data_IF_767596409925
#
_entry.id   IF_767596409925
#
_cell.length_a   1.000
_cell.length_b   1.000
_cell.length_c   1.000
_cell.angle_alpha   90.00
_cell.angle_beta   90.00
_cell.angle_gamma   90.00
#
_symmetry.space_group_name_H-M   'P 1'
#
loop_
_entity.id
_entity.type
_entity.pdbx_description
1 polymer ?
#
# COMPACT_ATOMS: atom_id res chain seq x y z
N UNK A 1 10.26 -24.72 -22.36
CA UNK A 1 10.08 -23.37 -21.70
C UNK A 1 9.89 -21.90 -22.28
N UNK A 2 9.19 -21.13 -22.55
CA UNK A 2 8.95 -19.87 -23.09
C UNK A 2 9.22 -20.67 -24.61
N UNK A 3 8.72 -21.41 -25.30
CA UNK A 3 8.87 -21.89 -26.91
C UNK A 3 10.34 -22.84 -27.14
N UNK A 4 11.10 -22.36 -25.77
CA UNK A 4 12.47 -23.66 -26.23
C UNK A 4 12.33 -24.66 -25.93
N UNK A 5 12.28 -25.72 -26.84
CA UNK A 5 12.29 -27.26 -26.39
C UNK A 5 13.13 -28.15 -25.68
N UNK A 6 12.86 -28.35 -24.37
CA UNK A 6 14.22 -28.91 -23.68
C UNK A 6 14.35 -30.67 -24.75
N UNK A 7 15.62 -31.22 -24.97
CA UNK A 7 15.59 -32.51 -25.34
C UNK A 7 15.62 -33.60 -24.45
N UNK A 8 15.26 -33.52 -23.38
CA UNK A 8 15.13 -34.66 -22.15
C UNK A 8 13.51 -34.92 -21.94
N UNK A 9 13.84 -36.33 -22.61
CA UNK A 9 12.57 -36.91 -22.08
C UNK A 9 12.44 -37.44 -20.57
N UNK A 10 11.92 -37.26 -19.57
CA UNK A 10 11.77 -37.89 -18.79
C UNK A 10 10.68 -38.67 -18.38
N UNK A 11 11.06 -39.81 -17.80
CA UNK A 11 10.07 -41.10 -17.68
C UNK A 11 10.49 -41.01 -15.85
N UNK A 12 9.85 -40.26 -15.78
CA UNK A 12 9.68 -39.93 -14.04
C UNK A 12 8.51 -39.58 -13.31
N UNK A 13 8.25 -39.44 -12.40
CA UNK A 13 6.78 -38.58 -11.74
C UNK A 13 7.24 -37.66 -11.56
N UNK A 14 8.41 -37.67 -10.73
CA UNK A 14 9.14 -35.99 -10.67
C UNK A 14 10.55 -35.42 -11.28
N UNK A 15 10.40 -34.54 -11.73
CA UNK A 15 11.58 -33.62 -12.27
C UNK A 15 11.78 -32.15 -11.79
N UNK A 16 13.15 -31.93 -12.18
CA UNK A 16 13.72 -30.31 -12.03
C UNK A 16 13.56 -30.04 -13.32
N UNK A 17 13.18 -28.77 -13.58
CA UNK A 17 13.84 -28.03 -14.74
C UNK A 17 14.75 -26.81 -14.60
N UNK A 18 16.08 -26.45 -14.62
CA UNK A 18 16.77 -25.63 -14.39
C UNK A 18 16.34 -24.30 -15.31
N UNK A 19 16.05 -23.84 -14.94
CA UNK A 19 15.68 -21.96 -15.56
C UNK A 19 17.06 -21.12 -16.19
N UNK A 20 18.16 -21.61 -15.30
CA UNK A 20 19.25 -20.76 -15.80
C UNK A 20 19.64 -21.05 -16.75
N UNK A 21 19.72 -22.09 -17.58
CA UNK A 21 19.96 -22.65 -18.94
C UNK A 21 19.22 -22.39 -20.40
N UNK A 22 18.02 -21.31 -19.78
CA UNK A 22 16.79 -20.69 -20.91
C UNK A 22 17.49 -19.35 -21.08
N UNK A 23 18.15 -18.83 -20.35
CA UNK A 23 18.78 -17.18 -20.44
C UNK A 23 17.44 -16.65 -20.04
N UNK A 24 16.49 -16.59 -19.24
CA UNK A 24 15.29 -15.55 -18.72
C UNK A 24 15.69 -14.47 -18.51
N UNK A 25 14.82 -13.37 -18.97
CA UNK A 25 15.53 -12.05 -18.32
C UNK A 25 14.39 -11.91 -16.52
N UNK A 26 15.04 -11.36 -15.66
CA UNK A 26 14.47 -11.29 -14.49
C UNK A 26 13.10 -10.59 -14.66
N UNK A 27 12.32 -10.93 -14.43
CA UNK A 27 10.74 -10.34 -14.57
C UNK A 27 9.60 -10.49 -15.59
N UNK A 28 10.37 -11.49 -16.68
CA UNK A 28 9.86 -12.08 -17.70
C UNK A 28 8.76 -13.64 -17.19
N UNK A 29 7.78 -13.42 -17.61
CA UNK A 29 6.83 -14.40 -17.66
C UNK A 29 7.46 -15.74 -18.00
N UNK A 30 7.14 -16.36 -16.92
CA UNK A 30 7.74 -18.07 -17.08
C UNK A 30 6.90 -18.98 -17.64
N UNK A 31 6.35 -19.66 -19.14
CA UNK A 31 5.57 -20.83 -19.72
C UNK A 31 6.22 -21.96 -20.03
N UNK A 32 5.64 -22.28 -18.94
CA UNK A 32 6.14 -23.95 -19.14
C UNK A 32 5.21 -24.79 -19.48
N UNK A 33 5.43 -25.42 -20.51
CA UNK A 33 4.66 -26.59 -21.40
C UNK A 33 4.96 -27.75 -21.21
N UNK A 34 4.19 -28.66 -20.25
CA UNK A 34 4.67 -30.18 -20.07
C UNK A 34 3.37 -31.12 -21.48
N UNK A 35 4.44 -31.70 -22.08
CA UNK A 35 3.47 -33.37 -22.35
C UNK A 35 3.52 -34.01 -21.23
N UNK A 36 2.51 -34.61 -21.13
CA UNK A 36 2.35 -35.79 -19.74
C UNK A 36 1.38 -36.78 -20.60
N UNK A 37 1.23 -38.38 -20.13
CA UNK A 37 0.16 -39.23 -20.39
C UNK A 37 -1.03 -38.39 -20.34
N UNK A 38 -2.21 -38.92 -20.78
CA UNK A 38 -3.80 -38.76 -20.21
C UNK A 38 -3.47 -39.22 -18.67
N UNK A 39 -4.75 -38.29 -18.52
CA UNK A 39 -5.03 -38.66 -17.00
C UNK A 39 -3.83 -37.87 -15.68
N UNK A 40 -2.68 -37.89 -16.52
CA UNK A 40 -1.81 -37.07 -15.36
C UNK A 40 -2.67 -35.30 -15.16
N UNK A 41 -2.18 -35.10 -13.73
CA UNK A 41 -2.26 -33.64 -13.64
C UNK A 41 -0.80 -32.96 -13.05
N UNK A 42 0.12 -32.24 -13.83
CA UNK A 42 1.14 -31.90 -13.32
C UNK A 42 1.02 -30.92 -12.38
N UNK A 43 1.89 -30.88 -11.29
CA UNK A 43 1.46 -30.19 -10.17
C UNK A 43 3.19 -29.50 -10.05
N UNK A 44 3.06 -28.40 -9.94
CA UNK A 44 4.70 -27.57 -9.52
C UNK A 44 4.58 -27.73 -7.99
N UNK A 45 6.17 -28.07 -7.69
CA UNK A 45 5.94 -28.45 -5.88
C UNK A 45 6.52 -27.25 -5.10
N UNK A 46 7.75 -26.48 -6.37
CA UNK A 46 8.60 -25.22 -5.71
C UNK A 46 8.13 -23.77 -6.25
N UNK A 47 6.71 -23.73 -6.28
CA UNK A 47 6.23 -22.41 -6.92
C UNK A 47 7.14 -21.15 -6.63
N UNK A 48 7.47 -20.66 -5.39
CA UNK A 48 8.01 -19.84 -4.79
C UNK A 48 9.20 -19.32 -5.70
N UNK A 49 9.99 -20.13 -6.03
CA UNK A 49 11.38 -19.76 -6.79
C UNK A 49 10.78 -19.14 -8.13
N UNK A 50 9.77 -19.09 -8.81
CA UNK A 50 9.43 -17.70 -9.60
C UNK A 50 8.67 -17.51 -9.58
N UNK A 51 8.08 -16.86 -8.22
CA UNK A 51 7.33 -15.67 -7.21
C UNK A 51 8.32 -14.18 -7.25
N UNK A 52 7.30 -13.35 -7.51
CA UNK A 52 8.56 -12.22 -7.66
C UNK A 52 8.57 -12.11 -6.53
N UNK A 53 9.75 -11.68 -5.96
CA UNK A 53 10.55 -11.00 -4.52
C UNK A 53 10.41 -9.64 -4.63
N UNK A 54 10.89 -9.21 -3.57
CA UNK A 54 10.93 -7.70 -2.78
C UNK A 54 12.47 -7.26 -2.98
N UNK A 55 13.69 -7.12 -3.90
CA UNK A 55 14.67 -7.38 -4.28
C UNK A 55 14.99 -6.16 -4.58
N UNK A 56 14.35 -4.87 -4.84
CA UNK A 56 14.87 -3.70 -5.20
C UNK A 56 16.02 -2.86 -4.30
N UNK A 57 16.84 -2.36 -4.87
CA UNK A 57 17.80 -1.44 -4.40
C UNK A 57 17.18 -0.22 -4.29
N UNK A 58 17.03 0.78 -3.25
CA UNK A 58 16.60 2.32 -3.58
C UNK A 58 18.16 3.03 -3.61
N UNK A 59 17.88 3.68 -4.97
CA UNK A 59 19.18 4.52 -5.17
C UNK A 59 18.54 5.90 -5.01
N UNK A 60 17.32 6.50 -4.75
CA UNK A 60 17.22 8.09 -4.21
C UNK A 60 15.96 7.80 -4.21
N UNK A 61 15.68 8.45 -3.22
CA UNK A 61 13.76 8.34 -2.78
C UNK A 61 13.59 10.13 -1.86
N UNK A 62 12.84 10.89 -2.09
CA UNK A 62 12.61 12.23 -1.72
C UNK A 62 11.49 12.50 -2.18
N UNK A 63 10.52 13.71 -0.73
CA UNK A 63 9.56 14.40 -0.69
C UNK A 63 9.62 15.59 -0.70
N UNK A 64 8.62 16.49 -1.41
CA UNK A 64 8.93 18.18 -1.21
C UNK A 64 7.77 18.56 -0.26
N UNK A 65 7.45 19.53 -0.44
CA UNK A 65 6.72 20.03 0.88
C UNK A 65 5.30 19.93 0.48
N UNK A 66 4.95 19.73 -0.82
CA UNK A 66 3.95 19.39 -1.58
C UNK A 66 3.12 18.25 -1.32
N UNK A 67 3.88 17.21 -0.90
CA UNK A 67 3.97 15.83 -0.95
C UNK A 67 4.16 14.75 -1.86
N UNK A 68 4.27 15.53 -3.18
CA UNK A 68 4.89 14.87 -3.75
C UNK A 68 6.28 13.75 -3.87
N UNK A 69 5.88 12.42 -3.28
CA UNK A 69 6.83 11.13 -3.11
C UNK A 69 7.40 11.28 -4.40
N UNK A 70 9.23 11.11 -5.00
CA UNK A 70 9.79 10.64 -5.88
C UNK A 70 10.82 9.61 -5.44
N UNK A 71 11.27 8.72 -6.42
CA UNK A 71 11.85 7.44 -5.67
C UNK A 71 12.83 6.60 -7.10
N UNK A 72 14.02 6.41 -6.95
CA UNK A 72 14.58 5.49 -7.59
C UNK A 72 15.09 4.15 -7.51
N UNK A 73 14.85 3.05 -8.43
CA UNK A 73 14.71 1.77 -8.18
C UNK A 73 16.02 1.03 -9.05
N UNK A 74 16.67 -0.01 -8.45
CA UNK A 74 17.34 -0.89 -9.62
C UNK A 74 16.96 -2.43 -8.72
N UNK A 75 17.35 -3.38 -9.68
CA UNK A 75 17.23 -5.03 -9.17
C UNK A 75 15.82 -5.46 -8.62
N UNK A 76 14.57 -4.93 -9.08
CA UNK A 76 13.51 -5.32 -9.15
C UNK A 76 13.27 -6.76 -9.60
N UNK A 77 12.72 -7.49 -9.17
CA UNK A 77 12.35 -9.30 -9.60
C UNK A 77 11.17 -9.18 -9.57
N UNK A 78 10.52 -9.39 -10.79
CA UNK A 78 8.68 -9.32 -10.85
C UNK A 78 8.00 -8.05 -10.54
N UNK A 79 6.42 -7.89 -10.92
CA UNK A 79 6.23 -6.75 -10.90
C UNK A 79 5.27 -6.59 -9.55
N UNK A 80 6.01 -6.16 -8.11
CA UNK A 80 5.62 -6.60 -7.01
C UNK A 80 5.06 -4.76 -6.74
N UNK A 81 4.13 -4.35 -6.13
CA UNK A 81 3.67 -3.48 -5.98
C UNK A 81 4.05 -2.41 -5.20
N UNK A 82 4.66 -1.16 -4.87
CA UNK A 82 4.82 -0.50 -3.75
C UNK A 82 3.96 0.04 -3.27
N UNK A 83 4.05 -0.36 -1.79
CA UNK A 83 2.60 0.10 -1.34
C UNK A 83 3.22 1.23 -0.22
N UNK A 84 2.71 2.96 -0.60
CA UNK A 84 2.74 4.02 -0.48
C UNK A 84 2.34 4.23 1.57
N UNK A 85 3.08 4.36 2.07
CA UNK A 85 2.65 4.66 3.36
C UNK A 85 2.68 6.26 4.02
N UNK A 86 1.98 6.76 4.83
CA UNK A 86 2.29 7.54 5.28
C UNK A 86 1.97 7.67 6.93
N UNK A 87 3.18 8.38 7.78
CA UNK A 87 2.95 8.27 9.40
C UNK A 87 1.80 9.07 9.97
N UNK A 88 0.54 8.99 10.58
CA UNK A 88 -0.67 9.54 11.10
C UNK A 88 -0.60 8.82 11.75
N UNK A 89 -0.82 9.25 13.11
CA UNK A 89 -2.09 8.80 14.52
C UNK A 89 -1.36 7.45 15.12
N UNK A 90 0.40 8.02 14.96
CA UNK A 90 1.09 6.75 15.55
C UNK A 90 1.20 5.50 14.90
N UNK A 91 0.90 5.77 13.71
CA UNK A 91 0.87 4.31 13.18
C UNK A 91 1.36 4.46 11.57
N UNK A 92 1.81 3.48 10.69
CA UNK A 92 1.84 3.53 9.41
C UNK A 92 0.73 2.87 8.76
N UNK A 93 0.42 4.24 7.99
CA UNK A 93 -1.33 4.04 7.24
C UNK A 93 -0.95 3.84 5.09
N UNK A 94 -1.29 2.85 5.04
CA UNK A 94 -1.29 2.78 3.76
C UNK A 94 -2.01 3.78 2.91
N UNK A 95 -1.47 5.05 2.16
CA UNK A 95 -2.23 6.02 1.70
C UNK A 95 -2.29 6.00 -0.18
N UNK A 96 -1.60 4.59 -0.58
CA UNK A 96 -1.30 4.64 -2.29
C UNK A 96 -0.76 3.39 -2.59
N UNK A 97 -0.82 3.04 -3.39
CA UNK A 97 0.14 1.68 -4.15
C UNK A 97 0.82 2.28 -5.84
N UNK A 98 1.95 1.94 -6.21
CA UNK A 98 2.65 2.20 -7.50
C UNK A 98 2.61 1.25 -8.17
N UNK A 99 2.85 0.61 -9.10
CA UNK A 99 2.92 -0.84 -9.44
C UNK A 99 4.61 -0.69 -9.80
N UNK A 100 5.46 -1.62 -9.72
CA UNK A 100 6.69 -2.22 -10.04
C UNK A 100 6.78 -2.14 -11.45
N UNK A 101 7.77 -2.30 -11.80
CA UNK A 101 8.24 -2.65 -13.89
C UNK A 101 8.41 -3.69 -13.55
N UNK A 102 9.70 -4.15 -12.58
CA UNK A 102 10.01 -5.83 -11.77
C UNK A 102 11.12 -6.09 -12.88
N UNK A 103 12.06 -5.08 -13.42
CA UNK A 103 12.85 -5.69 -14.21
C UNK A 103 14.38 -5.31 -13.61
N UNK A 104 15.42 -5.34 -13.92
CA UNK A 104 16.74 -5.64 -13.47
C UNK A 104 17.44 -4.09 -13.23
N UNK A 105 16.64 -2.97 -14.63
CA UNK A 105 17.39 -2.20 -14.73
C UNK A 105 16.60 -1.02 -13.68
N UNK A 106 17.35 0.48 -13.73
CA UNK A 106 16.63 1.32 -12.80
C UNK A 106 15.65 1.91 -13.55
N UNK A 107 14.47 2.26 -12.51
CA UNK A 107 13.47 2.80 -12.91
C UNK A 107 12.80 3.86 -11.71
N UNK A 108 12.25 4.86 -12.51
CA UNK A 108 11.80 5.78 -11.57
C UNK A 108 10.13 5.67 -11.54
N UNK A 109 9.72 6.66 -9.72
CA UNK A 109 8.42 6.41 -9.56
C UNK A 109 7.87 7.85 -9.30
N UNK A 110 6.89 7.75 -8.75
CA UNK A 110 6.04 9.17 -8.24
C UNK A 110 5.05 8.83 -7.82
N UNK A 111 4.44 9.36 -7.07
CA UNK A 111 3.36 9.10 -5.81
C UNK A 111 3.21 10.78 -5.00
N UNK A 112 1.66 10.85 -5.34
CA UNK A 112 1.33 12.24 -4.81
C UNK A 112 0.56 11.82 -3.29
N UNK A 113 1.25 11.90 -2.39
CA UNK A 113 0.31 12.28 -0.93
C UNK A 113 -0.04 13.16 -0.77
N UNK A 114 -1.29 12.94 0.23
CA UNK A 114 -1.89 14.07 1.02
C UNK A 114 -1.22 14.52 2.39
N UNK A 115 -1.03 15.61 2.09
CA UNK A 115 -0.06 15.77 3.38
C UNK A 115 -1.36 16.32 4.53
N UNK A 116 -0.57 16.00 5.83
CA UNK A 116 -1.37 16.49 7.15
C UNK A 116 -0.54 17.64 7.97
N UNK A 117 -1.16 18.59 8.43
CA UNK A 117 -0.57 19.71 8.68
C UNK A 117 0.97 19.69 9.24
N UNK A 118 1.71 20.28 9.11
CA UNK A 118 3.24 20.72 10.14
C UNK A 118 4.05 19.14 9.15
N UNK A 119 4.74 18.80 10.00
CA UNK A 119 5.59 17.26 10.26
C UNK A 119 4.92 16.12 9.54
N UNK A 120 5.70 15.67 8.23
CA UNK A 120 5.16 13.97 7.43
C UNK A 120 6.18 13.12 7.40
N UNK A 121 5.76 11.87 7.37
CA UNK A 121 6.67 11.27 7.10
C UNK A 121 6.17 10.14 6.24
N UNK A 122 6.82 9.64 5.31
CA UNK A 122 6.46 8.92 4.20
C UNK A 122 7.45 7.49 3.69
N UNK A 123 6.79 6.56 3.91
CA UNK A 123 7.71 5.30 3.24
C UNK A 123 7.44 4.56 2.01
N UNK A 124 7.91 3.61 1.22
CA UNK A 124 7.47 2.67 0.72
C UNK A 124 7.76 1.63 1.22
N UNK A 125 7.16 0.51 0.75
CA UNK A 125 6.83 -1.32 0.81
C UNK A 125 6.57 -1.93 0.04
N UNK A 126 7.35 -2.93 -0.47
CA UNK A 126 6.62 -4.41 -0.93
C UNK A 126 6.71 -4.81 0.00
N UNK A 127 6.26 -6.31 -0.30
CA UNK A 127 5.85 -7.39 0.41
C UNK A 127 5.68 -8.65 -0.41
N UNK A 128 6.31 -9.58 -0.11
CA UNK A 128 6.56 -11.12 -0.84
C UNK A 128 6.20 -11.85 0.04
N UNK A 129 6.79 -13.51 -0.58
CA UNK A 129 6.32 -14.53 -0.08
C UNK A 129 7.27 -14.73 1.92
N UNK A 130 8.21 -13.78 1.83
CA UNK A 130 9.75 -14.14 2.09
C UNK A 130 9.41 -12.44 3.33
N UNK A 131 8.19 -12.13 3.13
CA UNK A 131 7.63 -10.37 4.15
C UNK A 131 7.77 -9.23 3.47
N UNK A 132 8.51 -8.66 4.05
CA UNK A 132 8.34 -7.06 3.70
C UNK A 132 9.65 -6.31 3.36
N UNK A 133 9.94 -5.74 1.90
CA UNK A 133 10.94 -4.64 2.68
C UNK A 133 10.85 -3.26 2.44
N UNK A 134 10.90 -2.17 3.52
CA UNK A 134 10.79 -1.30 3.58
C UNK A 134 11.84 0.31 3.12
N UNK A 135 11.88 0.90 3.31
CA UNK A 135 12.48 2.25 2.60
C UNK A 135 12.97 2.68 3.66
N UNK A 136 13.46 3.68 4.38
CA UNK A 136 14.03 4.61 5.43
C UNK A 136 12.68 5.62 5.11
N UNK A 137 12.54 6.36 6.53
CA UNK A 137 11.65 7.29 6.39
C UNK A 137 12.21 8.52 5.50
N UNK A 138 11.27 8.61 5.03
CA UNK A 138 11.54 10.08 4.32
C UNK A 138 10.36 11.50 4.82
N UNK A 139 11.63 12.54 5.71
CA UNK A 139 10.68 13.76 6.17
C UNK A 139 10.14 14.51 5.49
N UNK A 140 9.12 15.31 5.44
CA UNK A 140 8.86 16.94 4.89
C UNK A 140 7.89 17.23 5.92
N UNK A 141 8.00 18.35 5.33
CA UNK A 141 6.98 19.49 6.51
C UNK A 141 6.25 19.84 5.30
N UNK A 142 4.76 20.10 5.55
CA UNK A 142 4.06 20.46 4.26
C UNK A 142 3.30 21.95 5.43
N UNK A 143 2.78 22.81 4.12
CA UNK A 143 2.47 23.79 4.17
C UNK A 143 1.09 24.20 4.40
N UNK A 144 0.44 23.09 4.44
CA UNK A 144 -0.92 23.06 4.70
C UNK A 144 -1.54 23.36 6.11
N UNK A 145 -2.64 23.75 6.23
CA UNK A 145 -3.39 24.71 7.63
C UNK A 145 -4.11 23.29 8.38
N UNK A 146 -3.69 23.74 9.42
CA UNK A 146 -4.47 22.63 10.68
C UNK A 146 -5.82 22.44 10.37
N UNK A 147 -6.44 21.55 10.61
CA UNK A 147 -7.95 20.90 10.63
C UNK A 147 -8.27 20.49 11.65
N UNK A 148 -9.40 21.36 12.01
CA UNK A 148 -10.17 21.13 13.04
C UNK A 148 -11.46 20.18 12.98
N UNK A 149 -12.43 19.76 13.65
CA UNK A 149 -13.59 19.19 13.21
C UNK A 149 -14.67 20.10 14.80
N UNK A 150 -15.85 20.10 14.30
CA UNK A 150 -17.12 19.89 14.53
C UNK A 150 -17.87 19.07 14.50
N UNK A 151 -18.66 18.34 15.61
CA UNK A 151 -20.00 17.62 15.75
C UNK A 151 -20.66 18.20 15.80
N UNK A 152 -22.00 17.76 14.71
CA UNK A 152 -23.15 18.83 14.65
C UNK A 152 -24.07 18.32 16.31
N UNK A 153 -25.01 18.96 16.88
CA UNK A 153 -25.74 18.53 18.20
C UNK A 153 -26.26 17.71 17.93
N UNK A 154 -27.01 17.22 16.64
CA UNK A 154 -27.46 15.86 16.61
C UNK A 154 -26.97 14.55 16.17
N UNK A 155 -25.70 14.78 16.71
CA UNK A 155 -24.14 13.84 16.17
C UNK A 155 -24.84 13.00 14.89
N UNK A 156 -25.17 14.11 13.82
CA UNK A 156 -25.20 13.48 12.76
C UNK A 156 -24.14 13.44 11.15
N UNK A 157 -23.29 14.47 12.00
CA UNK A 157 -22.44 14.82 10.91
C UNK A 157 -21.11 15.34 11.66
N UNK A 158 -19.98 15.00 11.10
CA UNK A 158 -18.74 15.64 11.90
C UNK A 158 -18.18 16.65 10.40
N UNK A 159 -18.12 18.20 10.73
CA UNK A 159 -17.29 18.82 9.43
C UNK A 159 -16.04 19.14 10.28
N UNK A 160 -15.10 18.95 8.99
CA UNK A 160 -13.82 19.40 9.48
C UNK A 160 -13.45 20.90 8.60
N UNK A 161 -12.83 21.72 9.09
CA UNK A 161 -12.52 23.35 8.93
C UNK A 161 -11.46 23.28 8.79
N UNK A 162 -10.51 24.11 8.14
CA UNK A 162 -9.10 24.75 8.41
C UNK A 162 -9.15 26.26 9.86
N UNK A 163 -8.54 26.71 10.01
CA UNK A 163 -8.18 27.58 11.12
C UNK A 163 -8.70 29.17 10.70
N UNK A 164 -9.43 29.20 9.19
CA UNK A 164 -10.29 30.24 9.15
C UNK A 164 -11.54 29.68 8.95
N UNK A 165 -12.12 29.02 9.44
CA UNK A 165 -13.47 28.19 9.25
C UNK A 165 -13.62 27.66 7.78
N UNK A 166 -13.03 27.72 7.13
CA UNK A 166 -13.43 27.18 5.95
C UNK A 166 -13.55 25.60 5.25
N UNK A 167 -14.77 25.34 5.01
CA UNK A 167 -14.62 23.72 4.81
C UNK A 167 -13.22 23.21 4.39
N UNK A 168 -12.89 22.20 5.10
CA UNK A 168 -11.26 21.38 4.64
C UNK A 168 -11.29 19.76 4.54
N UNK A 169 -11.28 19.21 3.16
CA UNK A 169 -10.65 18.06 3.37
C UNK A 169 -9.75 17.20 3.71
N UNK A 170 -10.13 16.16 4.50
CA UNK A 170 -8.76 15.87 5.73
C UNK A 170 -9.21 14.01 5.47
N UNK A 171 -7.94 13.05 5.64
CA UNK A 171 -8.13 11.93 5.72
C UNK A 171 -8.50 11.76 7.12
N UNK A 172 -9.84 10.71 7.48
CA UNK A 172 -9.91 10.42 8.85
C UNK A 172 -10.44 9.12 8.68
N UNK A 173 -10.58 8.72 10.46
CA UNK A 173 -10.72 7.08 10.80
C UNK A 173 -11.95 7.26 11.85
N UNK A 174 -12.52 7.11 11.85
CA UNK A 174 -14.03 6.59 13.20
C UNK A 174 -13.78 5.28 13.85
N UNK A 175 -13.68 4.63 14.66
CA UNK A 175 -13.56 4.00 15.41
C UNK A 175 -14.37 3.51 16.89
N UNK A 176 -15.01 2.75 17.06
CA UNK A 176 -15.92 2.61 18.17
C UNK A 176 -14.82 2.35 19.18
N UNK A 177 -15.58 2.26 21.02
CA UNK A 177 -14.83 1.59 22.06
C UNK A 177 -14.37 0.45 22.06
N UNK A 178 -14.40 -0.16 20.95
CA UNK A 178 -14.05 -1.67 21.34
C UNK A 178 -12.52 -1.77 19.83
N UNK A 179 -12.39 -0.87 19.04
CA UNK A 179 -11.22 -0.25 17.99
C UNK A 179 -11.82 -0.46 16.86
N UNK A 180 -13.32 -1.24 16.65
CA UNK A 180 -13.52 -1.59 15.61
C UNK A 180 -13.51 -0.28 14.58
N UNK A 181 -13.17 -0.56 13.29
CA UNK A 181 -13.33 0.81 12.62
C UNK A 181 -14.78 0.65 11.71
N UNK A 182 -15.23 1.94 12.17
CA UNK A 182 -16.53 2.20 12.01
C UNK A 182 -16.70 3.11 10.10
N UNK A 183 -15.60 3.88 10.23
CA UNK A 183 -15.95 4.79 8.77
C UNK A 183 -14.25 5.07 8.65
N UNK A 184 -13.85 5.31 7.24
CA UNK A 184 -12.94 5.70 6.57
C UNK A 184 -12.88 6.55 5.22
N UNK A 185 -12.19 7.94 5.14
CA UNK A 185 -12.28 8.18 3.90
C UNK A 185 -11.77 9.78 4.12
N UNK A 186 -11.50 10.73 2.93
CA UNK A 186 -10.91 11.56 2.84
C UNK A 186 -12.13 12.42 2.24
N UNK A 187 -12.66 13.83 3.38
CA UNK A 187 -13.63 14.10 2.91
C UNK A 187 -13.43 15.47 4.20
N UNK A 188 -14.48 16.38 3.73
CA UNK A 188 -14.42 17.87 4.54
C UNK A 188 -16.10 17.89 5.22
N UNK A 189 -16.58 16.51 5.29
CA UNK A 189 -18.01 16.06 5.94
C UNK A 189 -17.55 15.03 5.83
N UNK A 190 -18.31 14.37 7.22
CA UNK A 190 -18.88 12.53 7.75
C UNK A 190 -19.59 12.55 7.71
N UNK A 191 -20.97 11.66 7.46
CA UNK A 191 -22.06 11.44 7.90
C UNK A 191 -22.13 9.94 8.87
N UNK A 192 -22.16 10.61 10.11
CA UNK A 192 -22.31 9.77 11.46
C UNK A 192 -23.63 9.01 11.85
N UNK A 193 -24.62 9.42 10.89
CA UNK A 193 -25.73 9.42 11.35
C UNK A 193 -26.51 7.85 11.55
N UNK A 194 -25.78 6.76 10.92
CA UNK A 194 -25.89 5.48 11.01
C UNK A 194 -25.11 4.72 12.85
N UNK A 195 -24.23 5.68 13.24
CA UNK A 195 -23.74 5.24 14.15
C UNK A 195 -24.66 5.13 15.44
N UNK A 196 -24.48 4.11 16.42
CA UNK A 196 -25.67 4.18 17.63
C UNK A 196 -25.46 5.37 18.59
N UNK A 197 -25.61 5.45 19.37
CA UNK A 197 -25.19 6.13 20.68
C UNK A 197 -24.47 5.39 21.39
N UNK A 198 -23.15 6.48 21.79
CA UNK A 198 -22.23 6.33 22.41
C UNK A 198 -20.41 6.79 22.47
N UNK A 199 -19.89 6.30 22.82
CA UNK A 199 -18.11 7.24 22.79
C UNK A 199 -17.48 6.41 21.18
N UNK A 200 -17.08 7.40 20.71
CA UNK A 200 -16.36 6.88 19.36
C UNK A 200 -15.02 7.54 19.34
N UNK A 201 -13.67 7.53 18.71
CA UNK A 201 -12.50 7.93 18.70
C UNK A 201 -12.36 7.97 17.09
N UNK A 202 -12.22 9.55 16.97
CA UNK A 202 -12.38 10.20 15.68
C UNK A 202 -10.58 10.27 15.12
N UNK A 203 -9.88 9.98 14.17
CA UNK A 203 -8.81 10.26 13.68
C UNK A 203 -8.71 11.42 12.87
N UNK A 204 -7.92 12.60 12.48
CA UNK A 204 -8.11 13.79 11.48
C UNK A 204 -7.07 14.46 11.72
N UNK A 205 -6.72 14.61 10.41
CA UNK A 205 -5.40 15.50 10.28
C UNK A 205 -4.18 15.11 10.96
N UNK A 206 -3.47 15.42 11.73
CA UNK A 206 -2.89 14.97 12.57
C UNK A 206 -2.50 14.48 13.94
N UNK A 207 -4.26 14.57 14.56
CA UNK A 207 -4.83 14.79 15.61
C UNK A 207 -5.99 13.70 15.88
N UNK A 208 -6.06 13.46 16.74
CA UNK A 208 -7.21 12.19 17.52
C UNK A 208 -7.98 12.73 18.50
N UNK A 209 -9.80 12.71 18.66
CA UNK A 209 -9.94 13.05 19.17
C UNK A 209 -11.49 11.82 19.83
N UNK A 210 -11.90 12.20 21.26
CA UNK A 210 -13.21 11.19 21.67
C UNK A 210 -14.16 11.98 21.36
N UNK A 211 -15.43 11.48 20.45
CA UNK A 211 -16.64 12.08 19.74
C UNK A 211 -17.53 11.24 20.51
N UNK A 212 -18.86 11.71 21.13
CA UNK A 212 -19.92 11.46 21.91
C UNK A 212 -21.42 11.33 21.02
N UNK A 213 -21.76 10.54 20.14
CA UNK A 213 -22.90 10.29 19.81
C UNK A 213 -24.09 10.26 20.76
N UNK A 214 -24.93 11.33 20.69
CA UNK A 214 -25.96 11.62 21.56
C UNK A 214 -26.92 10.90 21.27
N UNK A 215 -27.97 10.64 23.12
CA UNK A 215 -29.28 9.78 22.17
C UNK A 215 -30.07 10.87 21.21
N UNK A 216 -30.51 10.37 20.26
CA UNK A 216 -31.43 10.73 19.12
C UNK A 216 -32.95 10.78 19.52
N UNK A 217 -33.36 12.32 19.88
CA UNK A 217 -34.61 12.46 19.85
C UNK A 217 -35.89 11.69 18.96
#
# INVERSE_FOLDING_TARGET
>A
VNNQVTTDEVNSSAFEIDLLSFQLTIGSPIVVQIKHKEGCKPKVLNPEVVKPSASYTITSIASDADGKLTWKTTGESGTLPYIVEQYRWNKWVKVGEVQGKGTAGEHAYTFKVTPHSGKNKVRIKQVDNAGAKTSQDVPFTAKVAQVNYALDPAGKTITFTNTTSQPTETMYEVFDKFGNMMARGYSAKVDVSKLAVGTYYLNYDKSNAEIIIPKRK
#
